data_IF_297238609642
#
_entry.id   IF_297238609642
#
_cell.length_a   1.000
_cell.length_b   1.000
_cell.length_c   1.000
_cell.angle_alpha   90.00
_cell.angle_beta   90.00
_cell.angle_gamma   90.00
#
_symmetry.space_group_name_H-M   'P 1'
#
loop_
_entity.id
_entity.type
_entity.pdbx_description
1 polymer ?
#
# COMPACT_ATOMS: atom_id res chain seq x y z
N UNK A 1 -18.95 -12.99 -4.53
CA UNK A 1 -17.89 -13.92 -3.12
C UNK A 1 -16.19 -12.84 -3.63
N UNK A 2 -15.98 -12.35 -3.03
CA UNK A 2 -14.60 -11.62 -2.98
C UNK A 2 -13.41 -12.16 -1.77
N UNK A 3 -12.72 -12.83 -2.48
CA UNK A 3 -11.68 -12.83 -1.40
C UNK A 3 -10.98 -11.87 -1.04
N UNK A 4 -10.22 -11.69 0.07
CA UNK A 4 -8.91 -10.65 0.38
C UNK A 4 -8.20 -11.25 1.23
N UNK A 5 -6.75 -11.27 0.57
CA UNK A 5 -5.44 -11.58 1.20
C UNK A 5 -4.78 -10.59 1.85
N UNK A 6 -4.31 -10.71 2.90
CA UNK A 6 -3.60 -9.86 3.64
C UNK A 6 -4.89 -8.68 4.65
N UNK A 7 -5.84 -9.32 5.09
CA UNK A 7 -7.25 -8.81 5.12
C UNK A 7 -7.30 -8.05 6.73
N UNK A 8 -6.35 -9.17 7.60
CA UNK A 8 -5.87 -8.73 8.55
C UNK A 8 -4.58 -7.66 8.59
N UNK A 9 -4.22 -6.83 7.27
CA UNK A 9 -3.23 -5.75 7.61
C UNK A 9 -3.66 -4.21 7.51
N UNK A 10 -2.59 -2.96 7.48
CA UNK A 10 -3.06 -2.16 7.31
C UNK A 10 -3.80 -1.87 6.64
N UNK A 11 -3.42 -2.44 4.76
CA UNK A 11 -4.42 -1.38 3.82
C UNK A 11 -5.53 -2.80 3.84
N UNK A 12 -5.53 -3.96 3.67
CA UNK A 12 -6.47 -4.85 3.96
C UNK A 12 -7.63 -5.05 4.53
N UNK A 13 -7.40 -4.64 5.91
CA UNK A 13 -8.50 -3.92 6.98
C UNK A 13 -9.23 -3.19 6.48
N UNK A 14 -8.59 -1.83 5.71
CA UNK A 14 -9.72 -0.94 5.48
C UNK A 14 -10.31 -1.41 3.75
N UNK A 15 -9.48 -1.87 2.78
CA UNK A 15 -10.25 -2.83 1.62
C UNK A 15 -11.53 -3.71 2.05
N UNK A 16 -11.48 -4.52 3.08
CA UNK A 16 -12.37 -5.55 3.74
C UNK A 16 -13.88 -4.56 4.20
N UNK A 17 -13.45 -3.43 4.88
CA UNK A 17 -14.11 -2.21 4.91
C UNK A 17 -14.88 -1.58 4.23
N UNK A 18 -14.24 -0.94 2.92
CA UNK A 18 -14.93 -0.25 1.75
C UNK A 18 -15.86 -1.30 0.76
N UNK A 19 -15.50 -3.36 0.77
CA UNK A 19 -16.15 -3.83 0.29
C UNK A 19 -16.96 -4.29 1.17
N UNK A 20 -17.68 -4.32 2.12
CA UNK A 20 -18.59 -4.56 3.12
C UNK A 20 -19.47 -3.73 3.20
N UNK A 21 -18.97 -2.15 3.39
CA UNK A 21 -19.86 -1.14 2.86
C UNK A 21 -20.96 -0.60 2.10
N UNK A 22 -20.16 -1.58 0.63
CA UNK A 22 -20.56 -1.37 -0.88
C UNK A 22 -21.47 -2.82 -0.63
N UNK A 23 -21.96 -3.39 0.50
CA UNK A 23 -22.81 -4.43 0.30
C UNK A 23 -22.32 -5.58 -0.71
N UNK A 24 -20.62 -6.13 -0.85
CA UNK A 24 -20.29 -6.86 -1.47
C UNK A 24 -19.85 -8.12 -0.37
N UNK A 25 -20.45 -9.60 -0.86
CA UNK A 25 -19.94 -10.29 -0.09
C UNK A 25 -18.49 -10.93 0.20
N UNK A 26 -17.76 -10.53 1.23
CA UNK A 26 -16.30 -10.94 0.96
C UNK A 26 -15.97 -11.95 2.47
N UNK A 27 -14.94 -12.68 1.57
CA UNK A 27 -13.84 -13.64 2.23
C UNK A 27 -12.42 -13.58 2.71
N UNK A 28 -12.22 -13.31 3.69
CA UNK A 28 -10.91 -13.12 4.32
C UNK A 28 -9.74 -14.23 4.30
N UNK A 29 -8.66 -14.03 3.69
CA UNK A 29 -7.79 -15.19 3.97
C UNK A 29 -6.90 -14.70 5.24
N UNK A 30 -6.93 -15.64 6.32
CA UNK A 30 -6.51 -15.58 7.70
C UNK A 30 -5.70 -16.35 7.82
N UNK A 31 -4.60 -16.31 8.91
CA UNK A 31 -3.39 -17.52 9.38
C UNK A 31 -3.59 -17.11 11.11
N UNK A 32 -4.48 -16.57 11.42
CA UNK A 32 -4.39 -15.79 12.57
C UNK A 32 -5.78 -15.06 13.30
N UNK A 33 -7.03 -16.15 14.22
CA UNK A 33 -7.90 -15.85 14.55
C UNK A 33 -7.45 -14.50 15.36
N UNK A 34 -6.73 -14.46 16.26
CA UNK A 34 -6.90 -13.25 17.43
C UNK A 34 -6.54 -12.00 16.33
N UNK A 35 -5.58 -11.93 15.78
CA UNK A 35 -5.51 -10.78 14.32
C UNK A 35 -7.07 -11.03 13.40
N UNK A 36 -7.45 -11.19 13.31
CA UNK A 36 -9.20 -11.66 12.72
C UNK A 36 -10.06 -10.92 13.46
N UNK A 37 -9.92 -11.00 15.05
CA UNK A 37 -10.87 -10.27 15.56
C UNK A 37 -11.46 -8.74 15.35
N UNK A 38 -10.54 -8.51 14.50
CA UNK A 38 -10.50 -6.85 13.89
C UNK A 38 -11.71 -6.85 12.77
N UNK A 39 -12.01 -7.70 12.17
CA UNK A 39 -12.80 -8.01 10.85
C UNK A 39 -14.47 -8.05 10.94
N UNK A 40 -15.16 -7.57 10.53
CA UNK A 40 -16.70 -7.33 10.81
C UNK A 40 -16.74 -8.70 10.91
N UNK A 41 -17.75 -8.86 12.09
CA UNK A 41 -18.66 -10.06 11.87
C UNK A 41 -19.70 -10.57 10.33
N UNK A 42 -19.94 -9.98 9.37
CA UNK A 42 -20.30 -10.47 7.95
C UNK A 42 -19.32 -10.85 7.40
N UNK A 43 -17.64 -10.93 7.65
CA UNK A 43 -16.84 -11.32 6.65
C UNK A 43 -16.43 -12.84 7.07
N UNK A 44 -16.73 -13.74 5.76
CA UNK A 44 -16.43 -15.15 6.02
C UNK A 44 -14.64 -15.28 6.44
N UNK A 45 -14.30 -15.71 7.25
CA UNK A 45 -13.28 -15.95 7.76
C UNK A 45 -12.56 -17.52 7.04
N UNK A 46 -11.71 -17.44 6.37
CA UNK A 46 -10.93 -19.10 6.01
C UNK A 46 -9.31 -19.31 6.21
N UNK A 47 -9.01 -19.86 6.71
CA UNK A 47 -7.59 -20.50 7.04
C UNK A 47 -6.97 -20.37 5.55
N UNK A 48 -6.17 -19.54 5.05
CA UNK A 48 -5.35 -19.70 4.11
C UNK A 48 -3.41 -19.32 4.15
N UNK A 49 -2.40 -20.06 3.53
CA UNK A 49 -1.10 -19.73 3.84
C UNK A 49 -0.78 -19.21 2.32
N UNK A 50 0.14 -18.41 1.69
CA UNK A 50 0.95 -17.80 0.73
C UNK A 50 1.93 -18.95 -0.09
N UNK A 51 2.23 -20.03 1.19
CA UNK A 51 2.76 -20.87 0.67
C UNK A 51 2.17 -22.35 0.66
N UNK A 52 1.05 -22.28 0.99
CA UNK A 52 0.15 -23.21 0.42
C UNK A 52 -0.87 -23.11 -0.23
N UNK A 53 -0.60 -23.54 -1.73
CA UNK A 53 -1.57 -23.00 -3.15
C UNK A 53 -2.99 -24.20 -2.92
N UNK A 54 -2.58 -25.14 -2.36
CA UNK A 54 -4.25 -26.05 -2.24
C UNK A 54 -4.80 -25.46 -1.24
N UNK A 55 -4.24 -24.72 0.07
CA UNK A 55 -5.36 -23.87 0.99
C UNK A 55 -6.08 -22.88 0.00
N UNK A 56 -4.82 -21.88 -0.96
CA UNK A 56 -5.69 -20.90 -1.42
C UNK A 56 -6.68 -21.34 -2.13
N UNK A 57 -6.61 -22.39 -3.21
CA UNK A 57 -7.62 -23.00 -4.21
C UNK A 57 -8.70 -22.89 -3.32
N UNK A 58 -9.00 -23.73 -2.09
CA UNK A 58 -10.26 -23.97 -1.36
C UNK A 58 -10.52 -22.66 -0.80
N UNK A 59 -9.73 -21.66 -0.37
CA UNK A 59 -9.93 -20.20 0.13
C UNK A 59 -10.77 -19.66 -1.24
N UNK A 60 -10.45 -19.88 -2.46
CA UNK A 60 -10.87 -18.97 -3.72
C UNK A 60 -12.19 -19.32 -4.36
N UNK A 61 -12.10 -20.94 -3.72
CA UNK A 61 -13.69 -21.53 -4.22
C UNK A 61 -14.80 -21.16 -3.89
N UNK A 62 -15.69 -20.58 -5.64
CA UNK A 62 -16.43 -20.06 -5.91
C UNK A 62 -16.40 -18.50 -4.92
N UNK A 63 -14.75 -17.83 -5.39
CA UNK A 63 -15.35 -16.36 -5.40
C UNK A 63 -15.01 -15.67 -7.08
N UNK A 64 -15.81 -15.11 -7.16
CA UNK A 64 -15.60 -13.95 -8.05
C UNK A 64 -14.25 -13.16 -8.38
N UNK A 65 -14.02 -12.45 -7.51
CA UNK A 65 -12.44 -11.68 -7.63
C UNK A 65 -11.76 -12.40 -6.15
N UNK A 66 -10.37 -11.96 -6.56
CA UNK A 66 -8.66 -11.70 -5.22
C UNK A 66 -8.65 -10.78 -5.00
N UNK A 67 -8.54 -9.80 -3.71
CA UNK A 67 -7.63 -8.80 -3.76
C UNK A 67 -6.58 -8.92 -3.05
N UNK A 68 -5.07 -9.00 -3.83
CA UNK A 68 -4.11 -9.68 -3.12
C UNK A 68 -3.44 -8.86 -2.32
N UNK A 69 -3.64 -8.71 -1.40
CA UNK A 69 -2.62 -7.14 -0.35
C UNK A 69 -1.20 -7.62 0.93
N UNK A 70 -1.42 -9.17 0.75
CA UNK A 70 -0.22 -10.11 1.64
C UNK A 70 0.90 -9.11 1.27
N UNK A 71 1.72 -8.80 2.09
CA UNK A 71 3.20 -8.73 1.44
C UNK A 71 4.31 -8.52 2.74
N UNK A 72 5.01 -8.80 2.68
CA UNK A 72 5.88 -8.64 3.75
C UNK A 72 7.03 -7.37 3.78
N UNK A 73 7.47 -6.61 4.80
CA UNK A 73 8.27 -5.35 4.32
C UNK A 73 9.50 -5.86 5.80
N UNK A 74 9.76 -6.82 5.91
CA UNK A 74 10.77 -7.67 6.52
C UNK A 74 12.12 -7.24 6.25
N UNK A 75 12.80 -6.82 7.15
CA UNK A 75 14.36 -6.20 7.03
C UNK A 75 15.32 -7.40 6.22
N UNK A 76 15.15 -8.65 6.34
CA UNK A 76 15.13 -9.85 5.42
C UNK A 76 15.10 -10.05 4.38
N UNK A 77 16.10 -10.07 2.85
CA UNK A 77 15.84 -10.27 1.48
C UNK A 77 14.63 -11.35 0.98
N UNK A 78 15.36 -12.55 1.75
CA UNK A 78 14.48 -13.79 1.54
C UNK A 78 13.09 -14.14 2.39
N UNK A 79 13.03 -13.32 3.14
CA UNK A 79 11.35 -13.17 3.64
C UNK A 79 10.46 -12.62 3.13
N UNK A 80 11.14 -11.30 2.71
CA UNK A 80 10.48 -10.24 1.72
C UNK A 80 10.62 -11.17 0.02
N UNK A 81 11.07 -11.73 -0.47
CA UNK A 81 11.24 -12.33 -1.45
C UNK A 81 9.85 -13.79 -1.49
N UNK A 82 9.97 -14.33 -0.53
CA UNK A 82 9.23 -15.76 -0.11
C UNK A 82 7.79 -15.08 0.04
N UNK A 83 7.53 -14.03 0.92
CA UNK A 83 6.44 -13.16 0.60
C UNK A 83 5.58 -12.89 -0.70
N UNK A 84 6.60 -11.86 -0.85
CA UNK A 84 6.15 -10.82 -2.08
C UNK A 84 6.22 -11.42 -3.87
N UNK A 85 6.91 -12.51 -3.77
CA UNK A 85 7.64 -13.28 -4.89
C UNK A 85 6.92 -14.59 -5.02
N UNK A 86 7.01 -15.19 -4.10
CA UNK A 86 6.77 -16.55 -4.12
C UNK A 86 5.48 -16.71 -3.67
N UNK A 87 4.99 -16.03 -2.71
CA UNK A 87 3.50 -16.09 -2.33
C UNK A 87 2.40 -15.52 -3.46
N UNK A 88 3.23 -14.09 -4.01
CA UNK A 88 2.11 -13.53 -5.19
C UNK A 88 2.22 -14.64 -6.34
N UNK A 89 3.11 -15.87 -6.49
CA UNK A 89 3.18 -16.72 -7.75
C UNK A 89 1.91 -17.75 -7.59
N UNK A 90 1.79 -18.12 -5.92
CA UNK A 90 1.05 -18.98 -5.90
C UNK A 90 -0.03 -18.40 -5.67
N UNK A 91 -0.83 -17.53 -5.57
CA UNK A 91 -1.78 -16.62 -5.84
C UNK A 91 -2.73 -16.54 -6.96
N UNK A 92 -1.71 -16.38 -7.73
CA UNK A 92 -2.24 -16.12 -9.26
C UNK A 92 -2.48 -17.68 -9.65
N UNK A 93 -1.15 -18.67 -9.37
CA UNK A 93 -1.72 -19.79 -9.72
C UNK A 93 -3.26 -20.58 -9.28
N UNK A 94 -3.51 -20.26 -7.91
CA UNK A 94 -4.66 -21.24 -7.08
C UNK A 94 -6.11 -20.09 -7.98
N UNK A 95 -5.76 -18.63 -8.30
CA UNK A 95 -6.60 -18.19 -9.15
C UNK A 95 -7.06 -18.67 -10.53
N UNK A 96 -6.21 -19.17 -11.08
CA UNK A 96 -6.38 -19.98 -12.40
C UNK A 96 -7.48 -21.40 -12.16
N UNK A 97 -6.59 -22.10 -11.12
CA UNK A 97 -7.10 -23.05 -10.71
C UNK A 97 -8.52 -23.25 -10.16
N UNK A 98 -8.86 -22.26 -9.40
CA UNK A 98 -10.13 -21.94 -8.96
C UNK A 98 -11.02 -21.03 -9.79
N UNK A 99 -10.44 -20.71 -10.96
CA UNK A 99 -11.36 -19.85 -12.13
C UNK A 99 -11.70 -18.71 -11.66
N UNK A 100 -11.01 -18.75 -10.73
CA UNK A 100 -11.52 -16.84 -10.68
C UNK A 100 -11.26 -15.60 -11.87
N UNK A 101 -12.59 -14.79 -11.58
CA UNK A 101 -12.56 -13.80 -12.92
C UNK A 101 -11.59 -12.67 -12.76
N UNK A 102 -11.24 -12.09 -11.58
CA UNK A 102 -10.36 -11.08 -11.44
C UNK A 102 -9.34 -11.42 -10.29
N UNK A 103 -8.20 -10.66 -10.82
CA UNK A 103 -7.24 -10.71 -9.52
C UNK A 103 -6.99 -9.12 -9.39
N UNK A 104 -7.20 -8.21 -8.47
CA UNK A 104 -6.60 -6.99 -7.85
C UNK A 104 -5.33 -7.11 -7.26
N UNK A 105 -4.24 -6.90 -7.79
CA UNK A 105 -2.53 -7.32 -7.25
C UNK A 105 -2.31 -5.89 -6.62
N UNK A 106 -2.03 -5.58 -4.91
CA UNK A 106 -1.29 -4.74 -4.52
C UNK A 106 0.30 -4.70 -4.95
N UNK A 107 0.73 -3.71 -5.54
CA UNK A 107 1.84 -3.27 -5.55
C UNK A 107 2.16 -2.06 -4.58
N UNK A 108 3.28 -1.46 -5.48
CA UNK A 108 3.72 0.11 -4.68
C UNK A 108 4.54 0.74 -5.75
N UNK A 109 4.01 1.98 -5.60
CA UNK A 109 4.61 3.47 -6.50
C UNK A 109 5.83 2.88 -5.86
N UNK A 110 6.77 2.62 -5.27
CA UNK A 110 8.28 1.85 -5.54
C UNK A 110 8.68 0.81 -6.40
N UNK A 111 7.81 0.17 -6.51
CA UNK A 111 7.80 -1.07 -7.80
C UNK A 111 8.44 -0.32 -9.04
N UNK A 112 8.03 0.98 -9.12
CA UNK A 112 7.61 1.52 -10.71
C UNK A 112 8.06 3.06 -10.47
N UNK A 113 9.66 3.23 -9.70
CA UNK A 113 9.92 4.60 -9.90
C UNK A 113 11.14 4.57 -10.75
N UNK A 114 11.35 5.44 -11.69
CA UNK A 114 12.56 5.48 -12.18
C UNK A 114 13.23 7.00 -11.24
N UNK A 115 14.39 6.52 -12.39
CA UNK A 115 15.74 7.85 -11.53
C UNK A 115 15.35 8.82 -11.27
N UNK A 116 14.73 9.34 -12.42
CA UNK A 116 14.49 10.83 -12.33
C UNK A 116 13.06 11.09 -11.57
N UNK A 117 12.71 10.46 -10.59
CA UNK A 117 11.81 10.30 -9.70
C UNK A 117 10.13 10.00 -9.68
N UNK A 118 10.18 9.85 -11.76
CA UNK A 118 9.02 9.57 -12.30
C UNK A 118 8.36 8.35 -11.70
N UNK A 119 7.26 8.32 -11.33
CA UNK A 119 5.76 7.29 -11.14
C UNK A 119 5.04 7.41 -12.04
N UNK A 120 5.06 6.49 -13.02
CA UNK A 120 3.99 6.28 -14.17
C UNK A 120 3.02 4.91 -13.96
N UNK A 121 1.98 4.92 -14.66
CA UNK A 121 1.03 3.82 -14.83
C UNK A 121 1.73 2.85 -16.03
N UNK A 122 2.84 3.83 -16.92
CA UNK A 122 3.11 3.05 -18.32
C UNK A 122 4.51 2.63 -17.93
N UNK A 123 5.17 2.81 -17.07
CA UNK A 123 6.69 2.80 -16.31
C UNK A 123 7.26 1.67 -17.33
N UNK A 124 8.28 1.31 -17.42
CA UNK A 124 8.61 0.21 -17.28
C UNK A 124 8.33 -0.65 -15.93
N UNK A 125 8.67 -2.67 -16.28
CA UNK A 125 8.50 -3.09 -15.00
C UNK A 125 9.96 -3.00 -14.40
N UNK A 126 10.25 -2.29 -13.76
CA UNK A 126 11.57 -1.91 -12.60
C UNK A 126 11.18 -0.93 -11.94
N UNK A 127 12.54 -1.04 -10.91
CA UNK A 127 12.70 0.37 -10.03
C UNK A 127 13.72 1.05 -9.79
N UNK A 128 14.24 2.24 -9.75
CA UNK A 128 15.31 2.74 -8.92
C UNK A 128 15.96 2.20 -7.94
N UNK A 129 14.68 2.04 -7.35
CA UNK A 129 15.00 1.69 -5.93
C UNK A 129 15.93 0.19 -5.50
N UNK A 130 16.64 0.05 -4.60
CA UNK A 130 17.43 -1.38 -4.67
C UNK A 130 17.53 -2.33 -2.92
N UNK A 131 16.32 -1.82 -2.07
CA UNK A 131 16.14 -2.59 -1.24
C UNK A 131 15.41 -3.57 -1.50
N UNK A 132 14.71 -4.40 -0.19
CA UNK A 132 14.46 -5.68 -1.10
C UNK A 132 12.82 -5.97 -1.29
N UNK A 133 12.20 -4.79 -0.53
CA UNK A 133 11.05 -4.96 -0.60
C UNK A 133 10.60 -4.06 -2.12
N UNK A 134 11.20 -3.09 -2.33
CA UNK A 134 10.82 -2.54 -4.04
C UNK A 134 10.89 -3.50 -5.45
N UNK A 135 12.28 -3.96 -4.47
CA UNK A 135 12.48 -4.76 -6.07
C UNK A 135 11.24 -5.67 -5.87
N UNK A 136 11.41 -6.63 -4.47
CA UNK A 136 10.21 -7.85 -4.60
C UNK A 136 9.12 -7.42 -5.50
N UNK A 137 8.42 -6.32 -5.09
CA UNK A 137 7.29 -5.59 -5.82
C UNK A 137 7.24 -5.63 -7.24
N UNK A 138 8.33 -4.92 -7.43
CA UNK A 138 8.62 -5.26 -9.23
C UNK A 138 8.65 -6.50 -10.11
N UNK A 139 9.29 -7.76 -9.13
CA UNK A 139 9.09 -8.86 -9.50
C UNK A 139 8.06 -9.47 -9.22
N UNK A 140 7.12 -9.25 -8.17
CA UNK A 140 6.22 -9.58 -8.62
C UNK A 140 4.92 -8.68 -9.54
N UNK A 141 5.45 -7.81 -10.51
CA UNK A 141 4.33 -7.38 -10.77
C UNK A 141 4.86 -7.82 -12.38
N UNK A 142 6.25 -8.59 -12.25
CA UNK A 142 6.21 -9.47 -14.02
C UNK A 142 5.77 -10.55 -13.69
N UNK A 143 5.15 -11.49 -12.77
CA UNK A 143 4.37 -12.66 -12.50
C UNK A 143 3.08 -12.27 -12.78
N UNK A 144 2.22 -10.90 -12.39
CA UNK A 144 1.27 -10.56 -12.60
C UNK A 144 1.44 -10.58 -14.36
N UNK A 145 2.24 -9.73 -15.00
CA UNK A 145 2.04 -9.38 -16.76
C UNK A 145 2.44 -10.50 -17.16
N UNK A 146 2.89 -11.95 -17.03
CA UNK A 146 3.10 -13.12 -16.97
C UNK A 146 1.69 -13.87 -17.11
N UNK A 147 0.66 -13.58 -16.07
CA UNK A 147 -0.28 -14.16 -15.79
C UNK A 147 -1.17 -13.77 -16.71
N UNK A 148 -1.42 -12.41 -17.11
CA UNK A 148 -2.48 -11.74 -18.04
C UNK A 148 -1.68 -12.33 -19.54
N UNK A 149 -0.30 -12.42 -19.75
CA UNK A 149 -0.34 -12.64 -21.17
C UNK A 149 -0.54 -14.41 -21.08
N UNK A 150 -1.02 -15.38 -20.51
CA UNK A 150 -1.77 -16.77 -20.61
C UNK A 150 -3.07 -16.64 -19.87
N UNK A 151 -3.62 -15.16 -20.17
CA UNK A 151 -5.31 -15.43 -20.01
C UNK A 151 -5.99 -14.81 -18.68
N UNK A 152 -5.34 -14.92 -17.87
CA UNK A 152 -5.63 -14.13 -16.57
C UNK A 152 -6.40 -13.01 -16.33
N UNK A 153 -7.57 -12.29 -16.23
CA UNK A 153 -8.38 -11.25 -16.02
C UNK A 153 -7.37 -10.83 -14.83
N UNK A 154 -5.98 -9.59 -14.93
CA UNK A 154 -5.88 -9.16 -13.38
C UNK A 154 -5.28 -8.13 -13.46
N UNK A 155 -5.26 -6.85 -12.76
CA UNK A 155 -4.66 -5.63 -12.96
C UNK A 155 -4.13 -5.26 -11.70
N UNK A 156 -3.21 -4.13 -11.31
CA UNK A 156 -2.06 -3.72 -10.47
C UNK A 156 -2.91 -2.20 -9.97
N UNK A 157 -2.45 -2.24 -8.40
CA UNK A 157 -2.52 -0.92 -7.84
C UNK A 157 -0.87 -0.58 -7.54
N UNK A 158 -0.72 0.32 -7.49
CA UNK A 158 0.37 0.74 -7.03
C UNK A 158 0.06 2.06 -6.27
N UNK A 159 -0.05 2.14 -4.74
CA UNK A 159 -0.23 3.36 -3.99
C UNK A 159 1.19 4.00 -3.70
N UNK A 160 1.12 5.65 -3.63
CA UNK A 160 1.58 5.74 -2.54
C UNK A 160 2.37 6.06 -1.27
N UNK A 161 2.78 6.94 -0.61
CA UNK A 161 3.18 6.98 0.68
C UNK A 161 1.57 7.15 1.26
N UNK A 162 0.87 6.04 2.29
CA UNK A 162 -0.30 5.60 2.92
C UNK A 162 -0.21 6.25 4.58
N UNK A 163 -1.00 6.55 4.46
CA UNK A 163 -1.40 7.12 6.44
C UNK A 163 -2.98 7.17 6.35
N UNK A 164 -3.22 7.36 7.77
CA UNK A 164 -4.74 7.48 7.73
C UNK A 164 -5.15 6.03 9.08
N UNK A 165 -6.16 6.46 9.16
CA UNK A 165 -6.80 5.35 10.18
C UNK A 165 -6.77 3.98 10.00
N UNK A 166 -6.58 3.30 11.22
CA UNK A 166 -5.84 1.93 11.33
C UNK A 166 -6.80 0.99 12.39
N UNK A 167 -7.05 -0.08 12.35
CA UNK A 167 -7.82 -0.64 13.70
C UNK A 167 -6.96 -0.80 14.61
N UNK A 168 -5.32 -1.21 14.18
CA UNK A 168 -4.41 -1.75 14.92
C UNK A 168 -3.40 -1.01 15.46
N UNK A 169 -3.67 0.66 15.52
CA UNK A 169 -3.21 1.51 15.80
C UNK A 169 -2.16 2.02 14.61
N UNK A 170 -1.19 3.17 14.87
CA UNK A 170 -0.36 3.91 14.07
C UNK A 170 0.89 3.29 13.35
N UNK A 171 -0.04 2.38 12.22
CA UNK A 171 0.69 1.73 11.55
C UNK A 171 1.25 2.77 10.31
N UNK A 172 2.30 1.90 9.48
CA UNK A 172 3.18 3.18 8.09
C UNK A 172 3.26 4.61 8.57
N UNK A 173 3.21 5.45 7.93
CA UNK A 173 3.47 6.79 8.10
C UNK A 173 2.59 7.38 9.16
N UNK A 174 2.08 6.71 9.55
CA UNK A 174 1.17 7.40 10.95
C UNK A 174 2.14 7.20 11.76
N UNK A 175 3.14 6.31 12.44
CA UNK A 175 4.48 6.40 13.20
C UNK A 175 5.22 7.29 13.24
N UNK A 176 5.55 7.59 12.20
CA UNK A 176 6.48 8.91 11.85
C UNK A 176 5.97 10.19 12.16
N UNK A 177 4.10 10.35 11.90
CA UNK A 177 4.02 11.55 12.33
C UNK A 177 3.69 11.80 13.69
N UNK A 178 3.76 10.35 14.36
CA UNK A 178 3.53 10.32 16.02
C UNK A 178 4.89 10.94 16.68
N UNK A 179 5.92 10.16 15.73
CA UNK A 179 7.41 10.13 16.11
C UNK A 179 7.70 11.42 16.35
N UNK A 180 7.44 12.58 15.25
CA UNK A 180 7.88 13.88 15.17
C UNK A 180 7.17 14.59 15.88
N UNK A 181 5.62 14.37 16.05
CA UNK A 181 5.08 15.23 17.14
C UNK A 181 5.70 14.82 18.46
N UNK A 182 6.33 13.78 19.03
CA UNK A 182 6.97 13.52 19.99
C UNK A 182 8.41 14.03 20.51
N UNK A 183 9.15 14.73 19.18
CA UNK A 183 10.12 14.72 19.00
C UNK A 183 11.53 14.35 18.90
N UNK A 184 10.85 12.94 18.88
CA UNK A 184 11.71 11.77 18.67
C UNK A 184 12.45 11.84 16.79
N UNK A 185 11.51 12.49 16.09
CA UNK A 185 12.06 13.13 14.21
C UNK A 185 12.74 14.43 14.57
N UNK A 186 13.20 15.03 14.22
CA UNK A 186 13.84 16.11 14.88
C UNK A 186 13.89 17.07 13.51
N UNK A 187 14.47 16.10 11.97
CA UNK A 187 15.06 16.06 10.95
C UNK A 187 14.75 14.96 9.88
N UNK A 188 14.17 15.88 8.76
CA UNK A 188 14.13 14.80 7.45
C UNK A 188 14.79 15.68 6.23
N UNK A 189 14.83 14.78 4.74
CA UNK A 189 15.22 15.39 3.53
C UNK A 189 13.66 15.79 3.14
N UNK A 190 13.33 16.86 2.18
CA UNK A 190 12.21 17.88 2.29
C UNK A 190 12.43 17.37 0.64
N UNK A 191 12.17 16.29 -0.48
CA UNK A 191 11.75 16.06 -0.94
C UNK A 191 9.55 15.91 -1.47
N UNK A 192 9.74 16.30 -2.65
CA UNK A 192 8.26 16.12 -2.99
C UNK A 192 7.92 14.59 -2.87
N UNK A 193 7.28 14.01 -2.56
CA UNK A 193 6.38 12.67 -2.47
C UNK A 193 5.10 12.59 -2.30
N UNK A 194 4.76 11.70 -3.14
CA UNK A 194 3.13 11.26 -3.09
C UNK A 194 2.59 11.12 -1.53
N UNK A 195 1.78 11.26 -1.54
CA UNK A 195 0.93 10.87 -0.32
C UNK A 195 -0.39 10.30 -0.37
N UNK A 196 -1.28 9.59 0.10
CA UNK A 196 -2.20 9.18 0.19
C UNK A 196 -3.28 8.51 1.57
N UNK A 197 -4.32 8.79 1.62
CA UNK A 197 -4.94 8.59 2.56
C UNK A 197 -5.96 6.65 2.59
N UNK A 198 -5.13 5.79 3.47
CA UNK A 198 -5.71 4.40 3.45
C UNK A 198 -7.26 4.50 2.58
N UNK A 199 -8.34 4.84 3.28
CA UNK A 199 -9.62 4.76 3.07
C UNK A 199 -9.52 5.26 1.27
N UNK A 200 -8.84 6.14 0.91
CA UNK A 200 -9.19 6.11 -0.93
C UNK A 200 -8.24 4.95 -1.38
N UNK A 201 -6.98 4.45 -0.90
CA UNK A 201 -6.27 3.69 -1.59
C UNK A 201 -7.23 2.54 -1.33
N UNK A 202 -8.16 2.17 -0.58
CA UNK A 202 -9.36 1.32 -0.09
C UNK A 202 -10.13 1.68 -1.56
N UNK A 203 -10.99 2.52 -1.33
CA UNK A 203 -11.62 2.76 -2.72
C UNK A 203 -11.31 2.12 -3.91
N UNK A 204 -10.01 2.95 -3.98
CA UNK A 204 -9.08 2.54 -5.45
C UNK A 204 -8.91 1.29 -5.71
N UNK A 205 -8.57 0.99 -5.04
CA UNK A 205 -8.98 -1.07 -5.10
C UNK A 205 -10.38 -1.68 -5.43
N UNK A 206 -11.15 -0.72 -5.12
CA UNK A 206 -12.98 -1.28 -5.82
C UNK A 206 -12.80 -0.87 -7.13
N UNK A 207 -12.88 0.71 -7.55
CA UNK A 207 -12.40 0.87 -9.19
C UNK A 207 -11.51 -0.20 -9.67
N UNK A 208 -10.62 -0.38 -9.31
CA UNK A 208 -9.78 -1.36 -9.85
C UNK A 208 -10.46 -2.27 -10.37
N UNK A 209 -11.11 -3.25 -9.42
CA UNK A 209 -11.77 -4.60 -9.58
C UNK A 209 -13.56 -4.31 -10.30
N UNK A 210 -13.82 -3.16 -10.47
CA UNK A 210 -14.93 -3.34 -10.96
C UNK A 210 -14.91 -2.90 -12.38
N UNK A 211 -13.93 -1.84 -12.79
CA UNK A 211 -13.79 -1.00 -14.29
C UNK A 211 -12.17 -1.21 -14.53
N UNK A 212 -11.24 -1.74 -13.86
CA UNK A 212 -9.97 -2.16 -14.31
C UNK A 212 -9.60 -2.99 -15.39
N UNK A 213 -8.65 -2.66 -16.28
CA UNK A 213 -8.57 -3.79 -17.34
C UNK A 213 -7.25 -4.34 -16.68
N UNK A 214 -7.38 -5.51 -17.75
CA UNK A 214 -6.28 -6.52 -17.39
C UNK A 214 -5.18 -6.03 -18.08
N UNK A 215 -3.92 -5.72 -17.12
CA UNK A 215 -2.56 -5.57 -17.42
C UNK A 215 -2.26 -4.59 -17.59
N UNK A 216 -3.28 -3.00 -16.71
CA UNK A 216 -3.27 -1.69 -16.67
C UNK A 216 -2.42 -1.55 -14.97
N UNK A 217 -1.92 -0.92 -14.45
CA UNK A 217 -1.46 -0.68 -13.34
C UNK A 217 -2.44 0.83 -13.24
N UNK A 218 -2.77 1.20 -12.25
CA UNK A 218 -3.74 2.43 -11.35
C UNK A 218 -2.87 2.65 -10.16
N UNK A 219 -2.01 4.01 -10.72
CA UNK A 219 -1.24 4.68 -9.49
C UNK A 219 -2.24 5.82 -8.94
N UNK A 220 -2.01 5.49 -7.48
CA UNK A 220 -3.01 5.47 -5.87
C UNK A 220 -2.35 6.79 -5.52
N UNK A 221 -2.44 7.89 -5.67
CA UNK A 221 -1.88 9.08 -5.30
C UNK A 221 -3.17 10.30 -5.32
N UNK A 222 -3.45 10.71 -3.51
CA UNK A 222 -3.90 11.69 -3.22
C UNK A 222 -3.17 12.96 -3.69
N UNK A 223 -1.82 13.41 -2.80
CA UNK A 223 -1.13 14.88 -3.85
C UNK A 223 0.34 14.39 -3.68
N UNK A 224 1.03 15.35 -4.22
CA UNK A 224 2.32 15.30 -4.41
C UNK A 224 2.62 16.26 -3.55
N UNK A 225 3.37 16.22 -2.26
CA UNK A 225 3.59 16.92 -1.04
C UNK A 225 5.41 16.79 -0.88
N UNK A 226 5.76 18.15 -0.15
CA UNK A 226 7.12 18.05 0.63
C UNK A 226 7.20 16.92 1.27
N UNK A 227 7.90 15.94 2.03
CA UNK A 227 7.77 15.62 2.95
C UNK A 227 7.87 15.64 4.06
N UNK A 228 8.78 17.13 4.35
CA UNK A 228 8.96 17.42 6.01
C UNK A 228 7.58 18.28 6.19
N UNK A 229 7.61 19.40 5.08
CA UNK A 229 6.19 20.12 5.34
C UNK A 229 4.65 18.92 5.61
N UNK A 230 4.51 17.85 5.20
CA UNK A 230 3.36 16.90 5.48
C UNK A 230 3.83 16.51 6.93
N UNK A 231 4.86 15.72 7.48
CA UNK A 231 4.82 15.69 8.57
C UNK A 231 4.95 17.02 9.91
N UNK A 232 5.39 17.91 9.32
CA UNK A 232 5.55 19.19 10.51
C UNK A 232 4.24 19.86 10.35
N UNK A 233 3.22 19.81 9.49
CA UNK A 233 1.62 19.98 9.27
C UNK A 233 0.74 19.08 10.40
N UNK A 234 1.13 17.76 9.89
CA UNK A 234 0.82 16.73 11.43
C UNK A 234 0.64 16.87 12.90
N UNK A 235 2.48 17.42 13.16
CA UNK A 235 2.51 17.81 14.60
C UNK A 235 1.62 18.89 14.83
N UNK A 236 1.56 20.07 13.68
CA UNK A 236 0.67 21.36 14.03
C UNK A 236 -0.41 20.83 14.57
N UNK A 237 -1.23 20.02 13.50
CA UNK A 237 -3.19 19.79 14.05
C UNK A 237 -2.74 19.23 15.40
N UNK A 238 -2.50 18.14 15.83
CA UNK A 238 -2.48 17.30 17.13
C UNK A 238 -1.78 18.69 18.19
N UNK A 239 -1.38 19.81 17.68
CA UNK A 239 -0.68 20.83 18.71
C UNK A 239 0.67 20.47 19.63
N UNK A 240 1.28 19.65 18.42
CA UNK A 240 2.94 19.50 18.96
C UNK A 240 3.44 20.98 19.33
N UNK A 241 4.23 21.39 20.45
CA UNK A 241 5.64 21.91 20.50
C UNK A 241 6.74 21.98 19.18
N UNK A 242 6.79 20.86 18.99
CA UNK A 242 8.17 19.85 18.28
C UNK A 242 7.59 20.38 16.91
N UNK A 243 9.32 20.73 16.02
CA UNK A 243 9.40 21.28 14.90
C UNK A 243 10.40 20.35 14.13
N UNK A 244 10.12 19.73 13.23
CA UNK A 244 10.88 19.02 12.28
C UNK A 244 11.66 20.14 11.15
N UNK A 245 13.26 20.21 11.49
CA UNK A 245 14.60 20.49 10.16
C UNK A 245 13.93 19.85 9.14
N UNK A 246 13.83 20.73 8.36
CA UNK A 246 13.45 20.17 6.61
C UNK A 246 15.09 20.82 5.88
N UNK A 247 15.43 19.39 5.43
CA UNK A 247 16.59 19.81 4.63
C UNK A 247 16.34 19.26 3.61
N UNK A 248 17.07 19.76 2.74
CA UNK A 248 17.33 20.03 0.94
C UNK A 248 17.48 18.81 0.22
N UNK A 249 16.58 17.81 -0.97
CA UNK A 249 17.36 16.80 -1.51
C UNK A 249 18.36 16.97 -1.85
N UNK A 250 19.03 15.43 -1.49
CA UNK A 250 20.41 15.04 -1.41
C UNK A 250 21.50 15.07 -0.58
N UNK A 251 20.56 16.13 1.01
CA UNK A 251 21.51 15.74 2.02
C UNK A 251 21.65 14.62 2.88
N UNK A 252 22.11 14.10 3.65
CA UNK A 252 22.75 13.10 4.02
C UNK A 252 22.22 13.06 5.48
N UNK A 253 21.53 12.77 6.15
CA UNK A 253 21.02 12.85 7.90
C UNK A 253 22.15 12.02 8.23
N UNK A 254 22.62 12.49 9.58
CA UNK A 254 23.43 11.62 10.96
C UNK A 254 23.65 10.52 10.87
N UNK A 255 24.13 9.71 11.33
CA UNK A 255 24.44 8.40 11.42
C UNK A 255 23.56 7.66 12.78
N UNK A 256 22.73 8.61 13.63
CA UNK A 256 21.85 8.80 14.12
C UNK A 256 20.81 8.85 14.23
N UNK A 257 20.69 9.46 12.94
CA UNK A 257 19.09 9.83 12.77
C UNK A 257 17.99 8.43 12.70
N UNK A 258 16.72 8.52 13.08
CA UNK A 258 15.27 7.60 13.11
C UNK A 258 15.50 7.06 11.72
N UNK A 259 15.34 5.67 11.77
CA UNK A 259 14.75 4.87 10.55
C UNK A 259 13.51 5.80 9.77
N UNK A 260 12.87 6.56 10.38
CA UNK A 260 11.97 7.21 9.87
C UNK A 260 12.34 8.83 9.34
N UNK A 261 13.54 9.44 10.10
CA UNK A 261 13.81 10.51 9.01
C UNK A 261 14.96 9.73 7.95
N UNK A 262 15.72 8.69 7.72
CA UNK A 262 16.38 7.95 6.66
C UNK A 262 15.60 7.37 5.25
N UNK A 263 14.21 7.12 5.66
CA UNK A 263 12.76 6.76 4.60
C UNK A 263 13.34 8.35 3.95
N UNK A 264 12.91 9.60 4.48
CA UNK A 264 12.93 10.69 3.67
C UNK A 264 14.10 10.96 2.37
N UNK A 265 15.63 10.16 2.94
CA UNK A 265 17.21 10.39 2.14
C UNK A 265 16.54 9.23 0.91
N UNK A 266 15.85 8.47 0.92
CA UNK A 266 15.47 7.58 -0.15
C UNK A 266 15.11 8.29 -1.01
N UNK A 267 13.98 8.80 -0.67
CA UNK A 267 13.51 9.69 -1.65
C UNK A 267 14.10 11.33 -2.14
N UNK A 268 14.68 11.79 -0.96
CA UNK A 268 15.58 12.83 -1.49
C UNK A 268 16.63 12.59 -2.43
N UNK A 269 17.34 11.62 -2.75
CA UNK A 269 18.40 11.04 -3.59
C UNK A 269 18.16 10.85 -5.06
N UNK A 270 16.28 10.58 -5.39
CA UNK A 270 15.42 10.54 -6.40
C UNK A 270 15.30 12.10 -6.79
N UNK A 271 15.61 13.75 -6.03
CA UNK A 271 15.32 14.60 -6.37
C UNK A 271 13.67 15.22 -5.78
N UNK A 272 12.96 14.75 -7.02
CA UNK A 272 11.51 15.11 -6.75
C UNK A 272 10.56 13.98 -6.86
N UNK A 273 9.63 13.60 -6.49
CA UNK A 273 9.15 12.48 -7.19
C UNK A 273 7.66 13.47 -7.92
N UNK A 274 7.53 12.90 -9.30
CA UNK A 274 6.19 13.49 -9.98
C UNK A 274 5.35 11.76 -10.18
N UNK A 275 4.17 12.29 -10.27
CA UNK A 275 3.35 11.08 -10.24
C UNK A 275 2.36 11.26 -11.30
N UNK A 276 2.14 10.27 -12.28
CA UNK A 276 1.41 10.02 -13.65
C UNK A 276 0.52 8.83 -13.21
N UNK A 277 -0.93 9.77 -12.67
CA UNK A 277 -1.80 9.23 -11.80
C UNK A 277 -3.38 9.10 -12.73
N UNK A 278 -3.45 9.25 -14.62
CA UNK A 278 -4.29 9.55 -15.26
C UNK A 278 -5.10 8.08 -15.52
N UNK A 279 -4.35 6.86 -15.57
CA UNK A 279 -5.52 5.62 -15.80
C UNK A 279 -5.92 5.70 -14.41
N UNK A 280 -5.99 5.79 -13.13
CA UNK A 280 -6.54 5.72 -11.84
C UNK A 280 -7.63 7.01 -11.75
N UNK A 281 -7.60 7.98 -12.41
CA UNK A 281 -8.17 9.03 -12.29
C UNK A 281 -9.60 9.09 -13.60
N UNK A 282 -9.01 8.24 -14.32
CA UNK A 282 -10.01 7.59 -15.66
C UNK A 282 -10.94 6.87 -15.45
N UNK A 283 -10.65 5.81 -14.08
CA UNK A 283 -11.62 4.64 -13.49
C UNK A 283 -12.67 5.58 -12.69
N UNK A 284 -12.07 6.93 -12.20
CA UNK A 284 -12.93 7.87 -10.89
C UNK A 284 -12.33 7.91 -10.09
N UNK A 285 -11.08 7.65 -9.74
CA UNK A 285 -9.87 7.49 -8.39
C UNK A 285 -10.18 9.02 -8.56
N UNK A 286 -10.70 9.32 -7.20
CA UNK A 286 -11.40 10.82 -6.55
C UNK A 286 -10.69 10.94 -5.14
N UNK A 287 -9.26 11.14 -5.12
CA UNK A 287 -9.01 10.82 -3.45
C UNK A 287 -8.94 12.54 -2.83
N UNK A 288 -8.66 12.43 -1.43
CA UNK A 288 -8.70 13.82 -0.77
C UNK A 288 -7.28 14.14 -1.06
N UNK A 289 -6.90 15.55 -1.26
CA UNK A 289 -5.86 16.41 -0.53
C UNK A 289 -4.99 16.17 0.84
N UNK A 290 -3.96 16.30 0.88
CA UNK A 290 -3.40 15.90 1.86
C UNK A 290 -3.67 17.10 3.29
N UNK A 291 -4.37 17.73 2.98
CA UNK A 291 -4.63 18.43 4.35
C UNK A 291 -5.90 17.88 5.00
N UNK A 292 -6.69 17.33 3.88
CA UNK A 292 -8.24 16.75 4.31
C UNK A 292 -7.78 15.85 5.37
N UNK A 293 -7.02 14.67 4.82
CA UNK A 293 -6.35 13.86 4.60
C UNK A 293 -5.59 13.85 6.19
N UNK A 294 -4.72 14.49 6.83
CA UNK A 294 -4.23 14.68 7.62
C UNK A 294 -5.25 15.15 9.35
N UNK A 295 -6.11 15.72 8.68
CA UNK A 295 -6.71 16.20 9.83
C UNK A 295 -8.11 15.06 10.25
N UNK A 296 -8.07 14.10 9.04
CA UNK A 296 -8.90 12.91 9.53
C UNK A 296 -7.72 12.04 10.43
N UNK A 297 -6.75 12.06 9.93
CA UNK A 297 -5.52 11.20 10.47
C UNK A 297 -5.69 11.50 12.05
N UNK A 298 -5.27 13.02 11.92
CA UNK A 298 -4.95 13.95 13.43
C UNK A 298 -6.17 13.25 14.30
N UNK A 299 -7.37 13.60 13.96
CA UNK A 299 -8.84 13.73 14.53
C UNK A 299 -8.81 12.11 15.24
N UNK A 300 -8.87 10.86 14.16
CA UNK A 300 -8.40 9.53 14.76
C UNK A 300 -6.94 9.14 15.83
N UNK A 301 -6.29 9.80 15.51
CA UNK A 301 -4.91 9.79 16.49
C UNK A 301 -5.18 10.35 17.74
N UNK A 302 -5.74 11.76 18.22
CA UNK A 302 -6.22 12.27 19.49
C UNK A 302 -7.41 11.39 19.97
N UNK A 303 -8.32 10.70 19.33
CA UNK A 303 -9.31 9.61 20.41
C UNK A 303 -8.94 8.36 20.80
N UNK A 304 -7.25 8.21 20.53
CA UNK A 304 -6.28 7.13 20.53
C UNK A 304 -5.11 6.79 22.00
N UNK A 305 -4.89 8.59 22.26
CA UNK A 305 -3.85 8.71 22.86
C UNK A 305 -4.48 9.16 24.43
#
# INVERSE_FOLDING_TARGET
MLLVTGATGYVGSAVVQVLVEAGLPVRAAIRDEGRAAILPESVERVFADLNDEASLVEAMRGCDGVFHLSASLGPLPEDTRRSNVDGTASVLAAARQAAVRRVVFTSSSAAIVAADGLVSEQAPNRTALVDPYSTSKAEAEGLVFAAVADGLDACIVNPVNIYGPSPYGPGSYNGLFLAAARGEVTEVVDAPVGWVLVEDVARGHLLAFEKGEAGRRYVLCGEVAPFGSVVQRFAELIGSPHRVTAHPPGTTLPDDASLFARRSEVYGKLGAVHVDDAQARALGFAPRGVDEGLSIAAAWLRDRG
#
